data_IF_840015387272
#
_entry.id   IF_840015387272
#
_cell.length_a   1.000
_cell.length_b   1.000
_cell.length_c   1.000
_cell.angle_alpha   90.00
_cell.angle_beta   90.00
_cell.angle_gamma   90.00
#
_symmetry.space_group_name_H-M   'P 1'
#
loop_
_entity.id
_entity.type
_entity.pdbx_description
1 polymer ?
#
# COMPACT_ATOMS: atom_id res chain seq x y z
N UNK A 1 3.19 30.37 64.39
CA UNK A 1 2.74 28.91 63.95
C UNK A 1 1.22 29.76 62.55
N UNK A 2 1.62 29.52 61.69
CA UNK A 2 0.80 29.95 60.37
C UNK A 2 1.35 29.61 59.06
N UNK A 3 2.46 29.49 59.09
CA UNK A 3 3.48 29.04 57.66
C UNK A 3 4.07 27.48 57.37
N UNK A 4 3.64 26.73 58.63
CA UNK A 4 3.60 25.48 58.18
C UNK A 4 2.59 24.89 57.08
N UNK A 5 1.17 24.60 57.23
CA UNK A 5 0.07 24.03 57.24
C UNK A 5 -0.48 24.42 56.34
N UNK A 6 0.22 25.12 55.20
CA UNK A 6 -0.09 25.44 53.67
C UNK A 6 1.25 24.45 52.59
N UNK A 7 2.03 24.22 53.32
CA UNK A 7 2.58 23.11 52.57
C UNK A 7 2.71 21.75 52.45
N UNK A 8 1.67 21.42 53.40
CA UNK A 8 1.12 19.86 53.12
C UNK A 8 0.05 19.16 52.45
N UNK A 9 -0.73 20.51 51.58
CA UNK A 9 -1.76 20.56 50.85
C UNK A 9 -1.54 20.28 48.99
N UNK A 10 -0.30 21.15 49.17
CA UNK A 10 -0.03 20.78 47.70
C UNK A 10 0.82 19.54 47.43
N UNK A 11 0.86 18.25 48.45
CA UNK A 11 1.48 17.19 48.18
C UNK A 11 0.18 16.11 47.85
N UNK A 12 -1.29 16.03 47.71
CA UNK A 12 -2.20 15.59 48.04
C UNK A 12 -2.84 15.01 46.35
N UNK A 13 -2.53 15.91 45.53
CA UNK A 13 -2.91 15.75 44.17
C UNK A 13 -2.07 14.52 43.10
N UNK A 14 -1.78 13.04 43.94
CA UNK A 14 -1.60 12.20 42.51
C UNK A 14 -3.11 11.85 42.26
N UNK A 15 -2.79 12.73 40.77
CA UNK A 15 -3.51 12.33 39.51
C UNK A 15 -3.25 10.84 39.30
N UNK A 16 -3.88 9.76 39.64
CA UNK A 16 -3.77 8.73 38.80
C UNK A 16 -4.12 9.01 37.38
N UNK A 17 -3.42 9.25 36.83
CA UNK A 17 -3.44 9.00 35.27
C UNK A 17 -3.62 7.40 35.26
N UNK A 18 -4.45 6.62 35.60
CA UNK A 18 -5.03 5.28 35.21
C UNK A 18 -4.75 5.25 33.58
N UNK A 19 -3.79 4.70 32.90
CA UNK A 19 -3.48 4.56 31.54
C UNK A 19 -5.04 3.38 31.21
N UNK A 20 -5.18 4.02 30.06
CA UNK A 20 -6.51 3.36 29.66
C UNK A 20 -6.18 2.10 29.49
N UNK A 21 -7.11 1.22 30.12
CA UNK A 21 -6.78 -0.66 29.71
C UNK A 21 -7.42 -0.81 28.71
N UNK A 22 -6.78 -1.56 27.85
CA UNK A 22 -7.35 -2.70 26.50
C UNK A 22 -7.32 -3.67 27.13
N UNK A 23 -8.38 -4.92 26.82
CA UNK A 23 -8.73 -5.66 26.52
C UNK A 23 -8.99 -6.45 25.33
N UNK A 24 -8.26 -7.79 25.30
CA UNK A 24 -8.97 -8.43 24.13
C UNK A 24 -9.65 -9.66 24.60
N UNK A 25 -10.45 -10.34 24.31
CA UNK A 25 -11.26 -11.09 24.75
C UNK A 25 -12.06 -11.51 23.63
N UNK A 26 -12.16 -13.25 23.19
CA UNK A 26 -13.03 -13.71 22.39
C UNK A 26 -13.43 -12.69 21.14
N UNK A 27 -12.21 -12.00 20.27
CA UNK A 27 -12.84 -11.23 19.38
C UNK A 27 -13.33 -10.08 19.51
N UNK A 28 -13.67 -9.20 20.52
CA UNK A 28 -13.67 -8.44 21.67
C UNK A 28 -12.77 -7.65 22.05
N UNK A 29 -12.79 -6.13 21.48
CA UNK A 29 -11.83 -5.40 22.41
C UNK A 29 -12.74 -4.48 23.31
N UNK A 30 -11.87 -4.78 24.55
CA UNK A 30 -12.89 -3.90 25.59
C UNK A 30 -11.91 -2.81 25.99
N UNK A 31 -12.26 -1.47 26.20
CA UNK A 31 -11.25 -0.15 26.96
C UNK A 31 -11.92 -0.04 28.13
N UNK A 32 -10.91 0.09 29.40
CA UNK A 32 -11.64 -0.04 30.56
C UNK A 32 -13.07 -0.61 30.96
N UNK A 33 -13.21 -1.91 30.40
CA UNK A 33 -14.19 -2.67 30.75
C UNK A 33 -15.36 -2.58 29.77
N UNK A 34 -15.60 -1.61 29.00
CA UNK A 34 -16.33 -0.98 27.88
C UNK A 34 -16.26 -1.91 26.71
N UNK A 35 -16.89 -2.82 26.12
CA UNK A 35 -16.63 -3.63 25.26
C UNK A 35 -17.28 -2.66 23.87
N UNK A 36 -16.07 -2.00 22.62
CA UNK A 36 -15.89 -1.00 22.20
C UNK A 36 -16.41 -1.49 20.36
N UNK A 37 -15.47 -2.72 20.20
CA UNK A 37 -15.85 -3.40 18.55
C UNK A 37 -15.44 -5.01 18.92
N UNK A 38 -15.99 -5.68 17.51
CA UNK A 38 -15.50 -6.64 17.12
C UNK A 38 -14.22 -7.10 16.15
N UNK A 39 -13.47 -7.92 16.30
CA UNK A 39 -12.06 -7.63 15.39
C UNK A 39 -12.42 -9.58 14.76
N UNK A 40 -12.21 -9.29 13.57
CA UNK A 40 -11.85 -10.34 12.64
C UNK A 40 -10.58 -10.41 12.17
N UNK A 41 -9.83 -11.39 12.25
CA UNK A 41 -8.15 -11.79 12.04
C UNK A 41 -8.57 -13.06 10.76
N UNK A 42 -7.97 -12.55 9.69
CA UNK A 42 -7.49 -13.11 8.83
C UNK A 42 -6.49 -13.60 8.73
N UNK A 43 -5.79 -14.81 8.93
CA UNK A 43 -4.28 -15.67 8.78
C UNK A 43 -4.40 -15.11 7.09
N UNK A 44 -2.98 -15.33 7.31
CA UNK A 44 -2.53 -15.34 5.51
C UNK A 44 -1.14 -15.75 5.63
N UNK A 45 -0.37 -16.81 5.00
CA UNK A 45 0.62 -17.58 5.16
C UNK A 45 0.61 -17.82 5.87
N UNK A 46 -0.28 -19.68 6.17
CA UNK A 46 -0.14 -20.62 7.12
C UNK A 46 -0.45 -19.65 8.66
N UNK A 47 -0.71 -18.55 8.63
CA UNK A 47 -0.69 -17.72 9.78
C UNK A 47 0.34 -16.63 10.54
N UNK A 48 1.19 -17.18 9.54
CA UNK A 48 3.09 -15.85 9.98
C UNK A 48 2.38 -14.72 9.62
N UNK A 49 1.11 -13.80 8.67
CA UNK A 49 0.79 -12.66 8.35
C UNK A 49 -0.78 -12.66 9.09
N UNK A 50 -1.17 -11.27 9.03
CA UNK A 50 -2.57 -11.48 9.45
C UNK A 50 -3.31 -10.22 9.08
N UNK A 51 -4.30 -10.06 8.40
CA UNK A 51 -5.11 -8.77 8.29
C UNK A 51 -6.39 -8.77 9.18
N UNK A 52 -6.75 -7.55 9.62
CA UNK A 52 -7.41 -7.20 10.94
C UNK A 52 -8.78 -6.56 9.92
N UNK A 53 -9.98 -7.31 10.23
CA UNK A 53 -11.19 -6.56 10.05
C UNK A 53 -12.25 -5.85 11.66
N UNK A 54 -12.04 -4.82 11.65
CA UNK A 54 -12.55 -3.80 13.15
C UNK A 54 -14.06 -3.89 12.30
N UNK A 55 -15.04 -4.40 13.48
CA UNK A 55 -16.68 -3.91 12.93
C UNK A 55 -17.00 -3.47 14.37
N UNK A 56 -18.15 -2.41 14.74
CA UNK A 56 -19.03 -2.25 15.71
C UNK A 56 -19.47 -3.13 16.28
N UNK A 57 -20.15 -3.23 17.23
CA UNK A 57 -20.37 -4.11 18.37
C UNK A 57 -22.03 -4.77 17.91
N UNK A 58 -22.62 -4.06 16.60
CA UNK A 58 -23.59 -3.58 15.66
C UNK A 58 -23.39 -4.50 13.88
N UNK A 59 -22.09 -4.68 14.37
CA UNK A 59 -21.61 -5.43 12.77
C UNK A 59 -21.20 -4.67 11.92
N UNK A 60 -21.20 -2.98 11.74
CA UNK A 60 -21.12 -2.25 11.13
C UNK A 60 -19.19 -2.19 10.81
N UNK A 61 -18.69 -2.42 9.56
CA UNK A 61 -17.29 -2.26 9.03
C UNK A 61 -16.81 -0.92 9.49
N UNK A 62 -16.14 -0.95 10.44
CA UNK A 62 -14.88 0.83 10.69
C UNK A 62 -13.70 0.58 10.41
N UNK A 63 -12.75 -0.73 10.23
CA UNK A 63 -11.49 -0.36 9.65
C UNK A 63 -11.03 -1.18 8.97
N UNK A 64 -10.25 -1.59 7.97
CA UNK A 64 -9.52 -2.33 7.47
C UNK A 64 -8.25 -2.16 7.90
N UNK A 65 -7.29 -3.21 8.25
CA UNK A 65 -5.37 -3.21 8.45
C UNK A 65 -5.34 -4.52 7.42
N UNK A 66 -4.59 -4.14 6.25
CA UNK A 66 -4.37 -5.19 5.14
C UNK A 66 -2.04 -4.72 5.53
N UNK A 67 -1.64 -5.98 5.43
CA UNK A 67 0.02 -5.73 5.46
C UNK A 67 0.08 -5.31 3.65
N UNK A 68 1.22 -4.15 4.00
CA UNK A 68 1.52 -3.56 3.26
C UNK A 68 3.15 -3.85 2.05
N UNK A 69 2.91 -4.87 1.72
CA UNK A 69 4.12 -5.19 1.11
C UNK A 69 5.41 -4.12 0.31
N UNK A 70 4.19 -3.31 -0.37
CA UNK A 70 5.07 -2.39 -0.95
C UNK A 70 5.84 -0.95 -0.39
N UNK A 71 6.20 -1.17 1.02
CA UNK A 71 7.02 -0.32 1.58
C UNK A 71 8.71 -0.78 1.94
N UNK A 72 9.26 0.03 1.51
CA UNK A 72 11.11 -0.32 2.16
C UNK A 72 10.82 -0.68 3.40
N UNK A 73 10.89 -1.99 3.93
CA UNK A 73 11.21 -2.70 5.59
C UNK A 73 12.38 -1.60 6.45
N UNK A 74 12.29 -1.48 7.24
CA UNK A 74 12.80 -0.31 8.06
C UNK A 74 14.00 -1.05 8.30
N UNK A 75 15.42 -0.55 7.80
CA UNK A 75 16.71 -1.04 7.98
C UNK A 75 17.21 -1.07 9.38
N UNK A 76 16.02 -0.45 10.33
CA UNK A 76 16.79 -0.42 11.67
C UNK A 76 15.85 -0.88 12.51
N UNK A 77 14.70 -1.97 12.00
CA UNK A 77 13.65 -2.22 12.50
C UNK A 77 13.04 -3.35 11.39
N UNK A 78 13.97 -4.80 12.14
CA UNK A 78 13.17 -6.05 11.02
C UNK A 78 12.31 -6.60 12.30
N UNK A 79 11.64 -6.29 13.18
CA UNK A 79 10.79 -6.75 14.01
C UNK A 79 9.39 -6.38 13.78
N UNK A 80 9.12 -5.07 12.93
CA UNK A 80 7.97 -4.58 12.63
C UNK A 80 7.41 -4.71 11.40
N UNK A 81 6.37 -4.98 10.36
CA UNK A 81 5.56 -5.04 9.31
C UNK A 81 5.04 -3.68 8.70
N UNK A 82 4.77 -3.37 7.98
CA UNK A 82 3.72 -1.96 7.55
C UNK A 82 2.45 -2.48 7.41
N UNK A 83 1.80 -1.95 7.62
CA UNK A 83 0.40 -1.98 7.33
C UNK A 83 -0.55 -0.67 7.09
N UNK A 84 -1.54 -0.65 5.99
CA UNK A 84 -2.04 0.14 5.71
C UNK A 84 -3.66 -0.01 6.12
N UNK A 85 -4.08 0.63 7.32
CA UNK A 85 -4.93 1.25 7.93
C UNK A 85 -6.28 1.95 6.89
N UNK A 86 -7.46 1.17 6.77
CA UNK A 86 -8.30 2.28 6.20
C UNK A 86 -9.70 2.40 6.88
N UNK A 87 -9.88 3.50 7.58
CA UNK A 87 -11.12 3.97 8.34
C UNK A 87 -12.17 4.26 7.55
N UNK A 88 -13.17 3.45 7.74
CA UNK A 88 -14.07 3.26 6.61
C UNK A 88 -15.39 4.28 6.74
N UNK A 89 -15.62 4.90 8.22
CA UNK A 89 -16.82 5.66 7.89
C UNK A 89 -15.94 7.66 7.51
N UNK A 90 -15.08 7.59 7.81
CA UNK A 90 -13.83 8.73 7.75
C UNK A 90 -13.66 9.02 6.72
N UNK A 91 -13.03 8.06 5.94
CA UNK A 91 -12.67 7.95 4.23
C UNK A 91 -10.70 8.32 4.61
N UNK A 92 -10.36 7.89 6.31
CA UNK A 92 -9.03 8.14 6.00
C UNK A 92 -7.97 6.94 5.84
N UNK A 93 -6.86 6.96 5.74
CA UNK A 93 -6.38 5.93 5.65
C UNK A 93 -4.75 6.86 5.93
N UNK A 94 -4.53 5.65 7.28
CA UNK A 94 -3.07 5.95 7.62
C UNK A 94 -2.19 4.72 7.53
N UNK A 95 -0.63 4.56 7.58
CA UNK A 95 0.02 3.74 7.39
C UNK A 95 0.78 3.47 9.01
N UNK A 96 0.68 2.42 9.54
CA UNK A 96 1.22 1.89 10.74
C UNK A 96 2.39 1.22 10.76
N UNK A 97 3.29 0.92 11.52
CA UNK A 97 3.80 -0.18 12.07
C UNK A 97 3.54 -1.53 13.11
N UNK A 98 3.41 -2.56 12.88
CA UNK A 98 2.93 -3.66 14.03
C UNK A 98 3.80 -4.98 14.04
N UNK A 99 4.26 -4.90 15.37
CA UNK A 99 5.29 -6.27 15.62
C UNK A 99 4.82 -7.46 15.32
N UNK A 100 6.00 -8.18 14.37
CA UNK A 100 5.25 -8.99 13.85
C UNK A 100 5.31 -10.40 14.89
N UNK A 101 5.96 -10.73 15.90
CA UNK A 101 5.24 -10.93 17.09
C UNK A 101 3.93 -11.17 17.84
N UNK A 102 3.80 -9.66 17.41
CA UNK A 102 2.36 -9.36 18.60
C UNK A 102 1.37 -8.49 17.91
N UNK A 103 1.30 -8.58 16.33
CA UNK A 103 0.85 -8.06 15.57
C UNK A 103 -0.95 -7.57 15.78
N UNK A 104 -1.61 -8.71 16.34
CA UNK A 104 -2.76 -8.41 17.17
C UNK A 104 -2.99 -7.70 17.88
N UNK A 105 -2.09 -7.70 19.04
CA UNK A 105 -1.71 -7.35 20.13
C UNK A 105 -2.04 -5.24 20.07
N UNK A 106 -0.93 -5.62 18.96
CA UNK A 106 -0.48 -3.98 18.47
C UNK A 106 -1.67 -3.17 17.72
N UNK A 107 -2.28 -4.35 16.91
CA UNK A 107 -3.82 -3.88 16.56
C UNK A 107 -4.30 -3.06 17.28
N UNK A 108 -5.09 -4.14 18.25
CA UNK A 108 -5.99 -4.06 19.46
C UNK A 108 -5.44 -2.76 20.23
N UNK A 109 -4.34 -2.66 20.63
CA UNK A 109 -3.80 -1.66 21.61
C UNK A 109 -3.81 -0.22 20.60
N UNK A 110 -3.62 0.04 19.43
CA UNK A 110 -3.67 0.97 18.48
C UNK A 110 -5.37 1.97 18.52
N UNK A 111 -6.45 0.80 18.28
CA UNK A 111 -7.61 1.09 18.12
C UNK A 111 -8.17 1.33 19.51
N UNK A 112 -7.97 0.68 20.58
CA UNK A 112 -8.31 0.83 21.97
C UNK A 112 -7.53 2.02 22.50
N UNK A 113 -6.18 2.02 22.35
CA UNK A 113 -5.68 3.23 22.78
C UNK A 113 -6.35 4.35 22.37
N UNK A 114 -6.16 4.40 20.68
CA UNK A 114 -6.78 5.84 19.79
C UNK A 114 -8.06 6.50 20.49
N UNK A 115 -8.89 5.51 21.39
CA UNK A 115 -10.22 6.06 21.24
C UNK A 115 -11.32 6.24 19.97
N UNK A 116 -11.21 5.42 18.98
CA UNK A 116 -11.39 6.71 17.62
C UNK A 116 -12.86 6.30 17.49
N UNK A 117 -13.31 4.87 17.99
CA UNK A 117 -14.82 4.36 17.46
C UNK A 117 -16.18 4.92 18.65
N UNK A 118 -17.15 6.10 18.13
CA UNK A 118 -17.99 6.45 18.89
C UNK A 118 -19.61 5.72 18.43
N UNK A 119 -19.80 4.68 19.17
CA UNK A 119 -20.76 3.95 18.89
C UNK A 119 -20.71 3.04 17.89
N UNK A 120 -21.42 3.34 16.75
CA UNK A 120 -21.42 2.29 15.83
C UNK A 120 -20.60 3.32 14.70
N UNK A 121 -19.85 4.32 14.52
CA UNK A 121 -19.03 4.68 13.50
C UNK A 121 -17.20 5.10 14.27
N UNK A 122 -17.35 5.83 13.29
CA UNK A 122 -15.33 6.48 13.84
C UNK A 122 -15.31 8.32 14.20
N UNK A 123 -15.13 8.56 15.21
CA UNK A 123 -14.65 10.23 15.45
C UNK A 123 -13.51 9.97 14.87
N UNK A 124 -13.95 11.28 13.59
CA UNK A 124 -13.08 12.04 12.84
C UNK A 124 -11.75 12.09 13.60
N UNK A 125 -11.99 13.40 14.25
CA UNK A 125 -11.02 13.94 14.58
C UNK A 125 -9.81 13.14 15.39
N UNK A 126 -10.19 12.23 16.22
CA UNK A 126 -9.82 11.22 17.43
C UNK A 126 -8.84 10.03 16.01
N UNK A 127 -9.31 10.08 14.93
CA UNK A 127 -8.93 9.06 13.72
C UNK A 127 -7.31 10.29 13.00
N UNK A 128 -7.76 11.28 12.83
CA UNK A 128 -6.94 11.93 12.42
C UNK A 128 -5.79 12.40 13.13
N UNK A 129 -6.06 12.45 14.78
CA UNK A 129 -5.47 12.23 15.78
C UNK A 129 -4.45 10.90 15.56
N UNK A 130 -4.84 10.04 15.99
CA UNK A 130 -4.17 8.68 16.21
C UNK A 130 -3.40 8.33 14.48
N UNK A 131 -3.82 8.50 13.46
CA UNK A 131 -2.58 8.69 11.77
C UNK A 131 -1.24 9.55 12.07
N UNK A 132 -1.93 10.79 12.99
CA UNK A 132 -0.69 11.49 13.22
C UNK A 132 0.64 11.45 14.13
N UNK A 133 -0.16 10.94 15.36
CA UNK A 133 0.68 10.59 16.21
C UNK A 133 1.42 9.14 16.41
N UNK A 134 0.80 8.40 15.70
CA UNK A 134 1.44 6.69 15.92
C UNK A 134 1.22 6.19 14.22
N UNK A 135 0.88 6.99 13.28
CA UNK A 135 1.30 6.82 11.58
C UNK A 135 2.77 6.83 11.49
N UNK A 136 3.17 6.06 10.28
CA UNK A 136 4.04 6.39 9.63
C UNK A 136 4.61 6.44 8.44
N UNK A 137 4.97 7.27 7.89
CA UNK A 137 5.30 7.41 6.44
C UNK A 137 6.40 6.61 5.71
N UNK A 138 6.58 5.36 5.55
CA UNK A 138 7.22 4.81 5.15
C UNK A 138 8.04 4.76 3.72
N UNK A 139 9.37 5.07 2.85
CA UNK A 139 9.77 4.92 1.88
C UNK A 139 9.11 3.58 0.90
N UNK A 140 7.90 4.22 0.03
CA UNK A 140 7.53 2.81 -0.79
C UNK A 140 8.94 2.20 -1.63
N UNK A 141 8.95 0.68 -1.24
CA UNK A 141 9.58 -0.53 -1.48
C UNK A 141 9.01 -0.83 -2.90
N UNK A 142 9.36 -0.64 -3.84
CA UNK A 142 9.21 -0.83 -5.16
C UNK A 142 10.42 -2.06 -6.10
N UNK A 143 9.60 -3.28 -4.76
CA UNK A 143 11.04 -3.84 -5.46
C UNK A 143 10.57 -5.09 -6.94
N UNK A 144 11.33 -4.65 -7.72
CA UNK A 144 11.47 -4.57 -9.17
C UNK A 144 11.68 -6.36 -9.58
N UNK A 145 12.52 -6.96 -8.56
CA UNK A 145 13.19 -8.05 -8.38
C UNK A 145 12.68 -8.91 -8.15
N UNK A 146 10.53 -9.10 -8.17
CA UNK A 146 10.00 -10.70 -8.31
C UNK A 146 9.94 -11.90 -9.02
N UNK A 147 10.79 -11.27 -10.23
CA UNK A 147 11.66 -12.53 -11.11
C UNK A 147 12.35 -11.91 -12.27
N UNK A 148 13.57 -13.49 -12.07
CA UNK A 148 14.39 -13.21 -13.00
C UNK A 148 14.03 -12.50 -13.66
N UNK A 149 14.82 -12.05 -14.48
CA UNK A 149 14.99 -11.04 -16.42
C UNK A 149 16.45 -11.26 -17.01
N UNK A 150 16.02 -11.80 -18.24
CA UNK A 150 16.87 -11.77 -18.74
C UNK A 150 17.18 -11.19 -19.90
N UNK A 151 17.96 -10.10 -20.14
CA UNK A 151 17.83 -8.77 -20.47
C UNK A 151 18.22 -9.33 -21.68
N UNK A 152 18.74 -10.18 -22.33
CA UNK A 152 18.97 -10.63 -23.77
C UNK A 152 17.92 -11.46 -24.03
N UNK A 153 16.84 -12.06 -23.79
CA UNK A 153 15.91 -12.72 -24.04
C UNK A 153 14.72 -11.89 -24.56
N UNK A 154 13.93 -12.65 -26.08
CA UNK A 154 12.73 -12.02 -26.44
C UNK A 154 11.46 -11.83 -25.47
N UNK A 155 10.65 -10.57 -25.67
CA UNK A 155 9.75 -10.44 -24.90
C UNK A 155 8.89 -10.49 -25.75
N UNK A 156 7.75 -11.34 -25.45
CA UNK A 156 6.54 -11.94 -25.51
C UNK A 156 5.32 -11.38 -24.97
N UNK A 157 4.48 -10.39 -25.59
CA UNK A 157 3.15 -9.97 -25.22
C UNK A 157 2.29 -11.35 -25.50
N UNK A 158 1.50 -11.32 -24.98
CA UNK A 158 0.19 -12.53 -24.77
C UNK A 158 -0.93 -11.49 -25.18
N UNK A 159 -2.52 -12.40 -25.14
CA UNK A 159 -3.69 -11.88 -25.53
C UNK A 159 -4.54 -11.57 -23.95
N UNK A 160 -3.86 -11.98 -23.13
CA UNK A 160 -4.21 -11.73 -21.73
C UNK A 160 -3.59 -10.94 -21.32
N UNK A 161 -3.03 -10.17 -21.95
CA UNK A 161 -1.90 -8.81 -21.56
C UNK A 161 -0.72 -9.21 -20.96
N UNK A 162 -0.30 -10.18 -20.63
CA UNK A 162 0.65 -10.84 -20.13
C UNK A 162 2.09 -10.63 -20.87
N UNK A 163 2.94 -10.61 -20.56
CA UNK A 163 4.65 -10.30 -20.49
C UNK A 163 5.21 -11.52 -20.20
N UNK A 164 5.85 -12.16 -21.02
CA UNK A 164 6.28 -13.06 -20.77
C UNK A 164 8.24 -13.17 -21.50
N UNK A 165 9.05 -14.00 -20.55
CA UNK A 165 10.18 -14.18 -21.39
C UNK A 165 10.76 -15.54 -20.81
N UNK A 166 11.19 -16.25 -22.03
CA UNK A 166 11.64 -17.42 -21.56
C UNK A 166 10.40 -19.12 -20.92
N UNK A 167 9.54 -18.29 -21.38
CA UNK A 167 7.88 -19.35 -20.50
C UNK A 167 7.66 -18.96 -19.22
N UNK A 168 8.01 -17.79 -18.58
CA UNK A 168 7.66 -17.00 -17.27
C UNK A 168 7.13 -15.58 -17.62
N UNK A 169 5.85 -15.82 -16.97
CA UNK A 169 5.57 -14.15 -16.58
C UNK A 169 5.89 -13.37 -15.97
N UNK A 170 6.64 -12.39 -16.50
CA UNK A 170 7.59 -11.40 -15.94
C UNK A 170 6.60 -9.91 -16.00
N UNK A 171 5.59 -9.89 -16.04
CA UNK A 171 4.82 -9.08 -15.28
C UNK A 171 2.99 -8.53 -16.25
N UNK A 172 2.77 -7.61 -16.44
CA UNK A 172 1.19 -7.30 -16.96
C UNK A 172 1.53 -5.82 -17.59
N UNK A 173 0.92 -5.41 -18.61
CA UNK A 173 0.18 -3.95 -19.15
C UNK A 173 -1.65 -3.71 -19.38
N UNK A 174 -1.63 -2.87 -19.07
CA UNK A 174 -3.02 -2.39 -19.50
C UNK A 174 -3.23 -0.77 -19.88
N UNK A 175 -4.03 -0.90 -21.00
CA UNK A 175 -4.42 0.68 -21.23
C UNK A 175 -5.42 1.36 -20.31
N UNK A 176 -5.09 2.84 -19.84
CA UNK A 176 -5.72 2.94 -19.22
C UNK A 176 -6.54 4.67 -20.30
N UNK A 177 -6.42 4.33 -21.46
CA UNK A 177 -7.10 4.97 -22.21
C UNK A 177 -6.22 5.99 -23.13
N UNK A 178 -7.10 6.87 -24.08
CA UNK A 178 -6.50 7.83 -25.17
C UNK A 178 -6.80 8.79 -25.25
N UNK A 179 -5.96 10.19 -24.82
CA UNK A 179 -6.66 11.43 -25.00
C UNK A 179 -5.82 12.09 -25.52
N UNK A 180 -6.12 13.05 -26.52
CA UNK A 180 -5.30 14.25 -26.96
C UNK A 180 -4.22 13.45 -27.97
N UNK A 181 -4.66 12.04 -28.58
CA UNK A 181 -3.93 11.33 -29.67
C UNK A 181 -2.71 10.89 -28.81
N UNK A 182 -2.30 10.76 -27.62
CA UNK A 182 -1.65 10.11 -26.58
C UNK A 182 -2.19 8.67 -25.98
N UNK A 183 -1.65 7.86 -26.40
CA UNK A 183 -2.15 6.44 -25.46
C UNK A 183 -1.41 6.34 -24.44
N UNK A 184 -1.94 5.78 -23.44
CA UNK A 184 -1.67 5.78 -22.30
C UNK A 184 -1.74 4.02 -21.60
N UNK A 185 -0.82 4.06 -20.63
CA UNK A 185 -0.66 2.20 -20.29
C UNK A 185 0.25 2.92 -18.92
N UNK A 186 -0.04 1.10 -17.79
CA UNK A 186 0.63 1.28 -16.59
C UNK A 186 0.42 0.04 -17.27
N UNK A 187 1.98 -0.40 -16.51
CA UNK A 187 3.05 -1.78 -16.37
C UNK A 187 2.91 -1.98 -14.60
N UNK A 188 2.81 -3.68 -14.98
CA UNK A 188 2.76 -3.99 -13.42
C UNK A 188 3.23 -5.53 -13.42
N UNK A 189 4.56 -5.50 -11.94
CA UNK A 189 5.09 -7.30 -11.77
C UNK A 189 4.08 -7.92 -11.53
N UNK A 190 3.78 -9.34 -11.91
CA UNK A 190 3.07 -10.08 -11.54
C UNK A 190 2.29 -10.52 -10.67
N UNK A 191 2.74 -9.56 -9.08
CA UNK A 191 1.79 -9.52 -8.01
C UNK A 191 0.91 -8.32 -8.30
N UNK A 192 0.64 -7.89 -9.08
CA UNK A 192 0.26 -6.65 -9.27
C UNK A 192 0.48 -5.39 -8.77
N UNK A 193 1.79 -5.31 -8.38
CA UNK A 193 2.52 -4.13 -8.15
C UNK A 193 2.45 -3.06 -9.34
N UNK A 194 2.21 -2.29 -9.79
CA UNK A 194 2.35 -1.14 -10.76
C UNK A 194 4.23 -0.45 -10.58
N UNK A 195 4.37 -0.70 -12.11
CA UNK A 195 6.07 -0.32 -11.90
C UNK A 195 6.44 0.98 -12.78
N UNK A 196 5.78 1.16 -13.96
CA UNK A 196 5.32 2.56 -14.94
C UNK A 196 4.27 2.65 -15.14
N UNK A 197 4.09 3.98 -15.23
CA UNK A 197 3.04 4.95 -16.57
C UNK A 197 3.61 5.35 -17.49
N UNK A 198 3.33 4.66 -18.42
CA UNK A 198 3.78 5.51 -20.08
C UNK A 198 2.36 6.48 -20.98
N UNK A 199 3.33 7.20 -21.39
CA UNK A 199 2.09 7.67 -22.57
C UNK A 199 2.96 8.01 -23.49
N UNK A 200 2.74 7.62 -24.51
CA UNK A 200 3.29 7.89 -26.58
C UNK A 200 2.14 8.73 -27.06
N UNK A 201 2.71 9.34 -28.16
CA UNK A 201 2.19 9.56 -29.68
C UNK A 201 2.64 8.73 -30.49
N UNK A 202 1.86 8.35 -31.76
CA UNK A 202 2.00 7.76 -33.13
C UNK A 202 1.69 6.38 -32.96
N UNK A 203 1.31 5.75 -32.08
CA UNK A 203 0.63 4.39 -32.36
C UNK A 203 2.06 3.49 -32.40
N UNK A 204 1.66 2.07 -32.77
CA UNK A 204 2.92 1.05 -33.03
C UNK A 204 4.18 2.47 -33.90
N UNK A 205 4.00 3.37 -34.52
CA UNK A 205 5.51 3.99 -34.82
C UNK A 205 5.71 5.26 -33.77
N UNK A 206 5.83 5.32 -32.47
CA UNK A 206 5.61 6.31 -31.75
C UNK A 206 7.75 5.74 -31.48
N UNK A 207 8.56 6.96 -30.84
CA UNK A 207 10.11 7.32 -31.23
C UNK A 207 10.08 7.60 -29.99
N UNK A 208 8.97 8.07 -28.86
CA UNK A 208 9.92 8.41 -27.86
C UNK A 208 8.34 8.10 -26.53
N UNK A 209 8.17 7.77 -25.85
CA UNK A 209 7.26 7.73 -24.44
C UNK A 209 8.12 9.01 -23.54
N UNK A 210 6.96 9.22 -22.67
CA UNK A 210 6.78 9.86 -21.32
C UNK A 210 6.58 8.68 -20.26
N UNK A 211 7.36 8.63 -19.43
CA UNK A 211 8.10 7.49 -18.44
C UNK A 211 7.44 8.30 -16.59
N UNK A 212 6.53 7.96 -16.12
CA UNK A 212 6.54 7.62 -15.03
C UNK A 212 6.86 6.53 -14.18
N UNK A 213 8.20 6.16 -13.13
CA UNK A 213 8.28 5.77 -12.41
C UNK A 213 7.65 5.68 -10.86
N UNK A 214 7.20 4.80 -10.07
CA UNK A 214 7.11 5.50 -8.36
C UNK A 214 8.09 4.80 -7.58
N UNK A 215 9.31 4.04 -8.30
CA UNK A 215 10.33 4.44 -7.43
C UNK A 215 10.98 5.95 -7.50
N UNK A 216 11.09 6.55 -9.28
CA UNK A 216 12.02 7.75 -9.38
C UNK A 216 11.09 8.89 -8.93
N UNK A 217 10.01 8.69 -8.91
CA UNK A 217 8.80 9.95 -8.61
C UNK A 217 9.39 11.45 -9.92
N UNK A 218 9.62 10.91 -11.31
CA UNK A 218 9.97 11.45 -11.74
C UNK A 218 9.40 11.33 -12.92
N UNK A 219 9.16 12.81 -14.00
CA UNK A 219 8.45 12.25 -15.21
C UNK A 219 9.82 12.60 -16.31
N UNK A 220 10.46 11.61 -16.94
CA UNK A 220 11.05 11.43 -18.04
C UNK A 220 10.68 11.36 -19.65
N UNK A 221 11.05 11.95 -20.36
CA UNK A 221 10.85 11.46 -22.15
C UNK A 221 11.98 10.37 -22.64
N UNK A 222 11.87 9.23 -22.96
CA UNK A 222 12.89 7.90 -23.13
C UNK A 222 12.39 8.30 -24.84
N UNK A 223 13.70 8.00 -25.39
CA UNK A 223 13.63 7.60 -26.87
C UNK A 223 13.57 6.28 -27.05
N UNK A 224 12.65 5.62 -27.92
CA UNK A 224 12.56 4.16 -28.83
C UNK A 224 12.42 4.43 -30.16
N UNK A 225 13.45 4.62 -30.81
CA UNK A 225 14.00 4.90 -32.14
C UNK A 225 13.37 3.62 -33.29
N UNK A 226 12.69 4.46 -33.95
CA UNK A 226 11.89 2.48 -35.09
C UNK A 226 12.32 3.09 -35.99
N UNK A 227 13.40 1.88 -36.31
CA UNK A 227 13.83 2.57 -37.73
C UNK A 227 13.06 2.57 -39.35
N UNK A 228 12.48 1.19 -39.28
CA UNK A 228 11.21 1.19 -40.26
C UNK A 228 9.74 1.54 -40.18
N UNK A 229 9.36 2.01 -40.79
CA UNK A 229 7.49 2.79 -40.94
C UNK A 229 7.11 1.32 -40.72
N UNK A 230 6.11 1.55 -40.02
CA UNK A 230 5.55 -0.04 -39.80
C UNK A 230 3.89 0.57 -40.42
N UNK A 231 3.12 0.12 -41.22
CA UNK A 231 2.27 -0.01 -41.57
C UNK A 231 0.86 -0.22 -40.54
N UNK A 232 -0.41 -0.30 -40.96
CA UNK A 232 -1.57 -0.37 -40.04
C UNK A 232 -1.65 -1.96 -39.82
N UNK A 233 -0.77 -2.06 -38.69
CA UNK A 233 -0.71 -3.88 -37.66
C UNK A 233 -1.91 -3.71 -36.59
N UNK A 234 -3.37 -4.25 -36.74
CA UNK A 234 -4.21 -4.73 -36.04
C UNK A 234 -3.99 -5.91 -35.57
N UNK A 235 -3.07 -6.09 -34.49
CA UNK A 235 -3.30 -6.99 -33.50
C UNK A 235 -4.29 -7.20 -32.56
N UNK A 236 -4.53 -8.75 -32.27
CA UNK A 236 -5.52 -9.10 -31.64
C UNK A 236 -5.38 -8.89 -30.38
N UNK A 237 -3.97 -8.59 -29.69
CA UNK A 237 -3.05 -9.02 -28.27
C UNK A 237 -3.34 -7.01 -28.18
N UNK A 238 -3.19 -6.09 -28.86
CA UNK A 238 -3.21 -4.30 -28.54
C UNK A 238 -2.72 -4.07 -30.06
N UNK A 239 -3.36 -2.68 -29.88
CA UNK A 239 -3.37 -2.10 -31.66
C UNK A 239 -1.83 -1.57 -31.67
N UNK A 240 -1.54 -0.87 -30.29
CA UNK A 240 0.21 -0.41 -30.31
C UNK A 240 1.15 -1.95 -29.84
N UNK A 241 1.14 -2.70 -30.05
CA UNK A 241 1.73 -3.85 -29.85
C UNK A 241 2.88 -4.02 -30.23
N UNK A 242 3.40 -3.04 -31.20
CA UNK A 242 4.77 -3.02 -31.49
C UNK A 242 5.68 -2.08 -30.80
N UNK A 243 4.96 -1.04 -30.55
CA UNK A 243 5.28 0.14 -29.54
C UNK A 243 5.33 -0.44 -27.89
N UNK A 244 4.42 -1.00 -27.50
CA UNK A 244 4.77 -1.91 -26.59
C UNK A 244 5.49 -2.75 -26.03
N UNK A 245 5.75 -4.12 -27.46
CA UNK A 245 7.63 -4.20 -27.36
C UNK A 245 8.70 -3.51 -26.71
N UNK A 246 8.59 -2.49 -27.89
CA UNK A 246 9.94 -1.37 -27.52
C UNK A 246 9.90 -1.11 -26.51
N UNK A 247 8.99 -0.69 -25.46
CA UNK A 247 8.84 0.17 -24.05
C UNK A 247 9.54 -1.11 -22.96
N UNK A 248 8.50 -2.34 -23.06
CA UNK A 248 8.75 -3.26 -22.26
C UNK A 248 10.10 -4.19 -22.42
N UNK A 249 10.71 -3.91 -23.21
CA UNK A 249 12.18 -3.85 -23.56
C UNK A 249 13.04 -2.84 -23.01
N UNK A 250 12.78 -1.49 -23.22
CA UNK A 250 13.74 -1.07 -22.30
C UNK A 250 13.21 -0.88 -20.97
N UNK A 251 12.13 -1.02 -20.38
CA UNK A 251 11.63 -1.26 -18.79
C UNK A 251 12.43 -2.69 -18.87
N UNK A 252 12.78 -3.51 -19.08
CA UNK A 252 13.60 -4.95 -18.45
C UNK A 252 14.96 -4.45 -18.23
N UNK A 253 15.40 -3.95 -19.71
CA UNK A 253 17.05 -3.42 -19.59
C UNK A 253 17.28 -2.49 -18.26
N UNK A 254 16.21 -1.32 -18.22
CA UNK A 254 16.44 -0.53 -16.99
C UNK A 254 16.48 -0.83 -15.67
N UNK A 255 15.90 -2.10 -16.01
CA UNK A 255 15.45 -2.71 -14.24
C UNK A 255 14.07 -2.09 -13.76
N UNK A 256 13.30 -1.42 -14.26
CA UNK A 256 11.87 -1.44 -14.41
C UNK A 256 10.82 -1.99 -14.68
N UNK A 257 11.07 -3.04 -15.25
CA UNK A 257 10.11 -4.25 -15.18
C UNK A 257 10.88 -5.69 -15.36
#
# INVERSE_FOLDING_TARGET
MKTIFTFLCLLGVNIFLSAQKVEYKNNIIAVDGNKIGKVEVQKQNLGLTKNFNLYSMDGQKLVIAVLSTEFEGDRNDNTSMYYRFTFLPTNQVGIFKLSTLAMEKGFINLIGKGSIINGNSLDADKVTELIATKGVSPRTSVNYTLVSRNRNWPIELREGKSIEQGGETIGFFTSTGSMGGQDSYEFFVPDGIMVAKVNFAGGNNAQNFELFTPRDKVRIVVSIPQKDKVGGLSSSIDPNLLTLKRITAWLVQNNYL
#
